data_IF_127778811674
#
_entry.id   IF_127778811674
#
_cell.length_a   1.000
_cell.length_b   1.000
_cell.length_c   1.000
_cell.angle_alpha   90.00
_cell.angle_beta   90.00
_cell.angle_gamma   90.00
#
_symmetry.space_group_name_H-M   'P 1'
#
loop_
_entity.id
_entity.type
_entity.pdbx_description
1 polymer ?
#
# COMPACT_ATOMS: atom_id res chain seq x y z
N UNK A 1 59.14 -1.70 -9.52
CA UNK A 1 58.23 -2.05 -8.73
C UNK A 1 56.76 -1.85 -9.10
N UNK A 2 55.63 -2.17 -9.90
CA UNK A 2 54.58 -1.45 -10.64
C UNK A 2 53.72 -1.69 -9.52
N UNK A 3 52.93 -0.62 -8.62
CA UNK A 3 51.97 -1.00 -7.71
C UNK A 3 50.77 -1.16 -8.72
N UNK A 4 50.17 -1.90 -8.69
CA UNK A 4 48.73 -2.17 -9.43
C UNK A 4 47.94 -1.67 -8.06
N UNK A 5 47.21 -0.36 -8.20
CA UNK A 5 45.77 0.03 -7.63
C UNK A 5 44.64 -0.85 -7.98
N UNK A 6 44.40 -2.05 -7.21
CA UNK A 6 43.32 -2.58 -8.14
C UNK A 6 41.96 -1.64 -7.10
N UNK A 7 41.21 -1.25 -7.99
CA UNK A 7 40.55 -0.21 -8.10
C UNK A 7 38.95 -1.35 -7.80
N UNK A 8 38.45 -1.54 -6.71
CA UNK A 8 37.31 -2.47 -6.63
C UNK A 8 36.39 -1.47 -6.75
N UNK A 9 35.43 -2.03 -7.88
CA UNK A 9 34.34 -1.13 -8.45
C UNK A 9 33.41 -2.12 -7.05
N UNK A 10 32.89 -1.24 -6.27
CA UNK A 10 31.49 -2.42 -5.41
C UNK A 10 30.20 -1.60 -6.12
N UNK A 11 29.73 -2.71 -6.65
CA UNK A 11 28.11 -2.29 -7.64
C UNK A 11 27.70 -1.67 -6.62
N UNK A 12 27.12 -0.31 -6.38
CA UNK A 12 26.49 0.51 -5.86
C UNK A 12 24.88 0.07 -6.53
N UNK A 13 24.40 -1.01 -5.65
CA UNK A 13 23.15 -1.22 -6.01
C UNK A 13 22.58 -0.14 -5.32
N UNK A 14 22.12 0.89 -6.38
CA UNK A 14 20.81 1.48 -5.79
C UNK A 14 19.35 0.87 -5.62
N UNK A 15 19.06 0.40 -4.50
CA UNK A 15 18.18 0.28 -4.36
C UNK A 15 16.65 1.01 -5.05
N UNK A 16 16.56 1.82 -6.02
CA UNK A 16 15.14 2.28 -6.10
C UNK A 16 14.15 2.01 -5.23
N UNK A 17 13.58 2.33 -4.34
CA UNK A 17 12.67 2.38 -3.10
C UNK A 17 11.22 2.84 -4.67
N UNK A 18 10.45 1.30 -4.74
CA UNK A 18 9.22 1.75 -5.31
C UNK A 18 8.64 2.01 -5.06
N UNK A 19 7.95 3.29 -5.90
CA UNK A 19 7.06 4.27 -5.42
C UNK A 19 6.46 4.61 -6.59
N UNK A 20 4.76 4.67 -6.06
CA UNK A 20 4.00 4.58 -6.95
C UNK A 20 2.75 4.97 -6.82
N UNK A 21 1.44 6.53 -7.02
CA UNK A 21 0.40 6.73 -7.03
C UNK A 21 -0.42 5.98 -7.59
N UNK A 22 -1.59 5.67 -7.19
CA UNK A 22 -2.50 4.97 -8.08
C UNK A 22 -4.09 5.46 -7.45
N UNK A 23 -4.91 5.57 -8.48
CA UNK A 23 -6.55 5.44 -8.26
C UNK A 23 -6.92 4.33 -7.88
N UNK A 24 -7.93 4.00 -6.95
CA UNK A 24 -8.52 3.24 -7.05
C UNK A 24 -10.14 3.20 -6.47
N UNK A 25 -10.83 2.07 -7.35
CA UNK A 25 -12.25 1.12 -7.11
C UNK A 25 -12.66 0.71 -6.72
N UNK A 26 -12.73 0.12 -5.53
CA UNK A 26 -13.68 -1.14 -4.55
C UNK A 26 -15.33 -1.00 -5.15
N UNK A 27 -15.69 -2.33 -5.55
CA UNK A 27 -16.50 -2.46 -5.92
C UNK A 27 -17.20 -4.21 -4.98
N UNK A 28 -18.23 -3.98 -3.96
CA UNK A 28 -18.10 -4.60 -3.05
C UNK A 28 -19.93 -5.60 -3.82
N UNK A 29 -19.84 -6.54 -2.97
CA UNK A 29 -20.82 -7.97 -3.61
C UNK A 29 -22.16 -7.09 -3.58
N UNK A 30 -22.61 -6.13 -2.90
CA UNK A 30 -23.89 -5.38 -2.96
C UNK A 30 -23.97 -4.41 -3.92
N UNK A 31 -22.91 -4.34 -5.39
CA UNK A 31 -22.67 -3.41 -5.72
C UNK A 31 -22.63 -1.77 -5.04
N UNK A 32 -22.25 -1.68 -4.42
CA UNK A 32 -21.68 -0.72 -3.20
C UNK A 32 -20.19 -0.28 -4.24
N UNK A 33 -19.64 0.90 -4.40
CA UNK A 33 -18.71 1.70 -4.99
C UNK A 33 -17.71 2.25 -4.24
N UNK A 34 -16.72 2.42 -3.85
CA UNK A 34 -15.72 3.18 -3.13
C UNK A 34 -14.81 3.40 -3.64
N UNK A 35 -14.26 4.90 -3.72
CA UNK A 35 -13.35 5.27 -4.25
C UNK A 35 -12.68 5.71 -3.44
N UNK A 36 -11.08 6.03 -4.19
CA UNK A 36 -10.14 6.90 -3.22
C UNK A 36 -8.42 6.33 -4.15
N UNK A 37 -7.54 6.81 -3.31
CA UNK A 37 -5.76 7.09 -3.89
C UNK A 37 -5.00 5.80 -2.86
N UNK A 38 -4.12 5.48 -3.36
CA UNK A 38 -3.64 4.55 -2.60
C UNK A 38 -1.69 5.18 -3.31
N UNK A 39 -0.83 5.01 -2.17
CA UNK A 39 0.68 5.73 -2.18
C UNK A 39 1.14 4.68 -1.84
N UNK A 40 2.14 3.76 -2.58
CA UNK A 40 3.34 3.33 -1.66
C UNK A 40 4.62 3.84 -1.83
N UNK A 41 5.72 3.77 -1.07
CA UNK A 41 6.85 4.31 -1.11
C UNK A 41 7.54 3.19 -0.13
N UNK A 42 8.81 2.11 -1.06
CA UNK A 42 9.16 1.56 0.13
C UNK A 42 8.02 0.21 0.70
N UNK A 43 8.51 0.72 1.81
CA UNK A 43 7.36 -0.55 2.78
C UNK A 43 6.40 0.27 3.17
N UNK A 44 6.19 1.61 3.05
CA UNK A 44 4.91 2.36 3.56
C UNK A 44 4.40 2.57 2.22
N UNK A 45 2.82 2.39 3.32
CA UNK A 45 1.35 2.42 2.17
C UNK A 45 0.82 4.02 2.99
N UNK A 46 -0.30 4.35 2.32
CA UNK A 46 -1.03 5.61 2.62
C UNK A 46 -2.27 4.75 1.43
N UNK A 47 -3.86 4.48 2.09
CA UNK A 47 -4.59 3.86 1.71
C UNK A 47 -5.68 5.25 1.85
N UNK A 48 -6.18 5.59 0.56
CA UNK A 48 -7.14 6.49 1.41
C UNK A 48 -8.69 6.85 0.64
N UNK A 49 -9.50 6.83 1.00
CA UNK A 49 -10.94 6.80 0.42
C UNK A 49 -11.35 8.25 0.22
N UNK A 50 -11.59 8.53 -0.79
CA UNK A 50 -12.43 10.33 -0.80
C UNK A 50 -13.80 10.33 -0.55
N UNK A 51 -14.54 9.64 0.06
CA UNK A 51 -15.44 9.60 0.92
C UNK A 51 -15.01 9.73 2.40
N UNK A 52 -15.54 11.07 2.87
CA UNK A 52 -15.12 11.47 3.87
C UNK A 52 -15.70 10.99 5.48
N UNK A 53 -16.49 9.94 5.55
CA UNK A 53 -16.95 9.40 6.25
C UNK A 53 -16.65 7.87 6.60
N UNK A 54 -15.53 7.80 5.24
CA UNK A 54 -14.61 6.65 5.82
C UNK A 54 -13.32 6.90 6.03
N UNK A 55 -12.36 6.07 6.31
CA UNK A 55 -11.28 6.31 6.71
C UNK A 55 -9.60 6.33 5.72
N UNK A 56 -8.58 7.01 6.55
CA UNK A 56 -7.26 6.75 5.25
C UNK A 56 -6.49 5.96 6.52
N UNK A 57 -5.52 4.77 5.58
CA UNK A 57 -5.31 3.97 6.62
C UNK A 57 -3.49 4.30 6.27
N UNK A 58 -2.51 4.08 7.03
CA UNK A 58 -1.05 4.26 6.94
C UNK A 58 -0.45 3.28 7.47
N UNK A 59 0.20 2.38 6.67
CA UNK A 59 1.21 1.74 7.24
C UNK A 59 2.31 2.61 7.09
N UNK A 60 3.57 2.39 8.17
CA UNK A 60 5.12 3.08 8.20
C UNK A 60 5.30 2.34 9.19
N UNK A 61 6.98 1.91 8.48
CA UNK A 61 7.90 0.97 10.04
C UNK A 61 6.98 0.27 10.83
N UNK A 62 6.06 -0.88 9.51
CA UNK A 62 5.53 -1.66 10.76
C UNK A 62 4.34 -1.69 11.57
N UNK A 63 3.62 -0.03 10.98
CA UNK A 63 2.81 0.12 12.36
C UNK A 63 1.72 1.11 11.44
N UNK A 64 0.34 0.55 11.72
CA UNK A 64 -0.97 0.70 11.40
C UNK A 64 -1.67 1.58 12.10
N UNK A 65 -2.19 2.59 11.06
CA UNK A 65 -2.69 4.12 11.78
C UNK A 65 -3.88 3.97 10.90
N UNK A 66 -4.87 4.19 11.50
CA UNK A 66 -6.49 4.62 10.96
C UNK A 66 -7.38 6.09 11.05
N UNK A 67 -7.02 6.61 10.22
CA UNK A 67 -7.24 7.97 10.17
C UNK A 67 -9.19 8.54 9.43
N UNK A 68 -9.98 8.95 10.89
CA UNK A 68 -11.31 9.19 10.58
C UNK A 68 -11.28 10.10 9.25
N UNK A 69 -11.46 10.05 8.54
CA UNK A 69 -11.50 11.51 7.71
C UNK A 69 -11.87 12.89 7.65
N UNK A 70 -13.04 12.43 8.19
CA UNK A 70 -13.73 13.68 8.83
C UNK A 70 -13.36 14.09 10.27
N UNK A 71 -13.31 13.64 11.23
CA UNK A 71 -12.77 14.03 12.78
C UNK A 71 -11.13 14.34 12.76
N UNK A 72 -10.66 13.73 12.14
CA UNK A 72 -8.98 13.61 11.80
C UNK A 72 -8.72 12.45 12.99
N UNK A 73 -9.15 11.92 13.66
CA UNK A 73 -8.82 11.19 14.77
C UNK A 73 -7.88 10.57 14.40
N UNK A 74 -6.70 9.84 14.85
CA UNK A 74 -5.93 8.61 14.54
C UNK A 74 -6.20 7.79 15.49
N UNK A 75 -6.00 6.88 14.95
CA UNK A 75 -6.18 5.17 15.55
C UNK A 75 -5.11 4.62 15.29
N UNK A 76 -4.30 3.88 16.40
CA UNK A 76 -3.25 3.19 16.24
C UNK A 76 -3.58 1.53 16.12
N UNK A 77 -3.61 0.97 15.14
CA UNK A 77 -3.99 -0.67 14.68
C UNK A 77 -2.78 -1.05 15.81
N UNK A 78 -3.50 -2.23 16.61
CA UNK A 78 -2.53 -3.09 17.49
C UNK A 78 -2.76 -4.30 17.20
N UNK A 79 -3.96 -4.30 16.21
CA UNK A 79 -3.76 -5.78 15.51
C UNK A 79 -4.35 -5.43 14.15
N UNK A 80 -3.19 -6.57 13.55
CA UNK A 80 -3.26 -6.72 11.97
C UNK A 80 -4.28 -7.57 12.07
N UNK A 81 -5.30 -7.03 10.55
CA UNK A 81 -6.09 -7.30 10.00
C UNK A 81 -5.59 -8.18 8.87
N UNK A 82 -6.22 -9.53 8.59
CA UNK A 82 -5.83 -10.40 7.21
C UNK A 82 -6.07 -9.78 6.17
N UNK A 83 -6.94 -8.86 5.62
CA UNK A 83 -6.72 -8.36 4.38
C UNK A 83 -5.46 -7.41 3.68
N UNK A 84 -5.34 -6.37 5.32
CA UNK A 84 -4.37 -5.29 5.03
C UNK A 84 -3.22 -5.94 5.07
N UNK A 85 -2.24 -7.18 6.12
CA UNK A 85 -1.48 -7.64 6.34
C UNK A 85 -1.09 -8.17 4.83
N UNK A 86 -2.34 -9.07 4.10
CA UNK A 86 -2.05 -9.52 2.64
C UNK A 86 -1.51 -8.41 1.63
N UNK A 87 -2.33 -7.43 1.72
CA UNK A 87 -2.24 -5.97 0.99
C UNK A 87 -0.52 -6.07 0.99
N UNK A 88 -0.07 -5.71 1.80
CA UNK A 88 1.13 -5.44 2.30
C UNK A 88 2.08 -6.24 1.60
N UNK A 89 1.78 -7.67 1.64
CA UNK A 89 2.91 -8.78 1.19
C UNK A 89 2.53 -8.68 -0.20
N UNK A 90 1.42 -8.39 -0.94
CA UNK A 90 1.42 -8.21 -2.28
C UNK A 90 2.48 -7.02 -2.64
N UNK A 91 2.37 -5.59 -1.95
CA UNK A 91 2.79 -4.89 -2.20
C UNK A 91 4.49 -4.95 -2.03
N UNK A 92 4.95 -5.47 -1.43
CA UNK A 92 6.19 -5.63 -0.75
C UNK A 92 7.08 -6.86 -2.12
N UNK A 93 6.31 -7.47 -2.44
CA UNK A 93 6.94 -8.95 -3.90
C UNK A 93 6.73 -7.95 -4.64
N UNK A 94 6.67 -6.96 -5.18
CA UNK A 94 6.32 -6.31 -6.67
C UNK A 94 7.86 -5.97 -6.72
N UNK A 95 8.62 -6.19 -8.12
CA UNK A 95 7.76 -6.67 -9.03
C UNK A 95 7.38 -8.19 -9.30
N UNK A 96 7.38 -9.23 -8.55
CA UNK A 96 7.64 -10.28 -8.68
C UNK A 96 6.25 -10.61 -7.81
N UNK A 97 5.13 -10.15 -8.21
CA UNK A 97 3.50 -10.50 -7.40
C UNK A 97 3.16 -11.60 -7.97
N UNK A 98 2.92 -12.30 -6.87
CA UNK A 98 2.44 -13.84 -7.38
C UNK A 98 0.84 -13.84 -8.29
N UNK A 99 -0.08 -14.13 -8.89
CA UNK A 99 -1.86 -14.01 -9.35
C UNK A 99 -2.45 -14.23 -8.22
N UNK A 100 -1.93 -15.01 -6.98
CA UNK A 100 -2.64 -15.33 -5.63
C UNK A 100 -2.07 -15.72 -4.80
N UNK A 101 -2.80 -15.16 -3.77
CA UNK A 101 -2.19 -15.39 -2.68
C UNK A 101 -3.40 -15.63 -1.47
N UNK A 102 -3.13 -17.17 -0.60
CA UNK A 102 -4.11 -17.70 -0.47
C UNK A 102 -3.77 -18.19 1.32
N UNK A 103 -4.35 -17.77 2.42
CA UNK A 103 -4.00 -18.58 3.76
C UNK A 103 -5.46 -19.73 3.82
N UNK A 104 -5.95 -19.71 4.62
CA UNK A 104 -7.22 -20.65 5.74
C UNK A 104 -8.48 -19.76 5.20
N UNK A 105 -8.51 -18.42 5.11
CA UNK A 105 -9.52 -17.70 5.96
C UNK A 105 -9.82 -16.87 4.11
N UNK A 106 -8.80 -16.18 3.89
CA UNK A 106 -9.07 -15.14 2.49
C UNK A 106 -8.07 -15.62 1.15
N UNK A 107 -9.03 -15.49 0.03
CA UNK A 107 -8.20 -15.85 -1.14
C UNK A 107 -8.17 -14.65 -1.87
N UNK A 108 -7.19 -14.19 -2.19
CA UNK A 108 -6.83 -12.57 -2.84
C UNK A 108 -6.16 -13.53 -4.94
N UNK A 109 -6.69 -13.10 -5.32
CA UNK A 109 -6.57 -12.71 -6.83
C UNK A 109 -6.24 -11.79 -7.88
N UNK A 110 -5.00 -11.60 -8.08
CA UNK A 110 -4.65 -10.72 -8.78
C UNK A 110 -4.18 -10.76 -10.22
N UNK A 111 -5.09 -10.08 -10.79
CA UNK A 111 -4.94 -9.53 -12.31
C UNK A 111 -3.73 -8.11 -12.48
N UNK A 112 -2.65 -8.15 -13.74
CA UNK A 112 -1.59 -7.39 -13.67
C UNK A 112 -1.88 -6.81 -15.22
N UNK A 113 -1.42 -5.74 -15.42
CA UNK A 113 -1.30 -4.80 -16.08
C UNK A 113 -0.29 -5.02 -17.21
N UNK A 114 0.29 -4.66 -18.69
CA UNK A 114 0.81 -5.08 -19.62
C UNK A 114 2.48 -4.92 -18.66
N UNK A 115 2.83 -3.65 -17.97
CA UNK A 115 3.43 -3.46 -16.74
C UNK A 115 3.89 -4.29 -15.92
N UNK A 116 3.09 -5.29 -15.60
CA UNK A 116 3.40 -6.08 -14.60
C UNK A 116 2.99 -6.12 -13.38
N UNK A 117 2.05 -4.54 -13.61
CA UNK A 117 1.91 -4.15 -11.95
C UNK A 117 0.33 -4.53 -11.87
N UNK A 118 -0.06 -3.78 -10.41
CA UNK A 118 -1.49 -4.66 -10.55
C UNK A 118 -2.31 -3.57 -10.99
N UNK A 119 -3.56 -4.36 -12.00
CA UNK A 119 -4.76 -4.10 -12.36
C UNK A 119 -5.93 -4.21 -11.57
N UNK A 120 -6.17 -5.43 -10.94
CA UNK A 120 -7.51 -5.90 -10.52
C UNK A 120 -6.92 -6.96 -9.50
N UNK A 121 -7.69 -6.69 -8.05
CA UNK A 121 -6.97 -7.38 -6.60
C UNK A 121 -8.67 -7.77 -6.49
N UNK A 122 -9.04 -9.20 -6.84
CA UNK A 122 -9.94 -9.84 -6.10
C UNK A 122 -10.02 -10.19 -4.81
N UNK A 123 -10.79 -9.86 -3.67
CA UNK A 123 -10.65 -10.55 -2.26
C UNK A 123 -11.76 -11.34 -2.09
N UNK A 124 -11.63 -12.37 -1.47
CA UNK A 124 -13.07 -13.58 -1.04
C UNK A 124 -12.66 -14.06 -0.14
N UNK A 125 -13.42 -13.80 1.21
CA UNK A 125 -13.57 -14.51 2.54
C UNK A 125 -14.82 -14.92 2.99
N UNK A 126 -14.86 -14.94 4.24
CA UNK A 126 -16.29 -15.53 4.91
C UNK A 126 -17.37 -14.17 4.94
N UNK A 127 -16.38 -13.09 5.44
CA UNK A 127 -17.20 -11.47 5.72
C UNK A 127 -16.70 -10.60 4.81
N UNK A 128 -15.85 -10.99 3.68
CA UNK A 128 -15.50 -9.97 2.44
C UNK A 128 -15.69 -10.51 1.40
N UNK A 129 -16.47 -10.15 0.21
CA UNK A 129 -16.19 -10.41 -0.87
C UNK A 129 -16.01 -9.01 -1.57
N UNK A 130 -15.02 -7.94 -2.42
CA UNK A 130 -14.73 -7.36 -3.05
C UNK A 130 -13.89 -7.10 -4.13
N UNK A 131 -13.87 -6.89 -5.12
CA UNK A 131 -13.29 -6.01 -6.33
C UNK A 131 -12.38 -4.90 -5.88
N UNK A 132 -11.10 -4.63 -5.88
CA UNK A 132 -10.44 -3.77 -6.19
C UNK A 132 -9.74 -3.30 -7.32
N UNK A 133 -10.26 -2.12 -8.73
CA UNK A 133 -9.97 -1.77 -9.64
C UNK A 133 -8.50 -0.57 -9.45
N UNK A 134 -7.33 -1.05 -9.82
CA UNK A 134 -6.67 -0.11 -9.93
C UNK A 134 -6.30 0.39 -11.07
N UNK A 135 -6.04 1.76 -11.13
CA UNK A 135 -5.88 2.96 -12.05
C UNK A 135 -5.14 4.49 -11.99
N UNK A 136 -5.01 4.66 -13.38
CA UNK A 136 -4.09 6.08 -12.65
C UNK A 136 -3.03 6.27 -12.59
N UNK A 137 -2.30 4.69 -12.85
CA UNK A 137 -1.07 4.75 -11.72
C UNK A 137 0.29 5.80 -12.66
N UNK A 138 0.62 6.40 -11.88
CA UNK A 138 1.73 7.32 -11.85
C UNK A 138 3.08 6.49 -11.07
N UNK A 139 4.52 6.41 -11.67
CA UNK A 139 5.48 6.09 -11.06
C UNK A 139 6.79 6.88 -10.59
N UNK A 140 6.53 8.33 -10.18
CA UNK A 140 7.35 9.23 -9.46
C UNK A 140 7.21 9.59 -8.30
N UNK A 141 8.36 10.52 -7.78
CA UNK A 141 8.65 10.26 -6.28
C UNK A 141 7.35 11.07 -5.58
N UNK A 142 7.44 10.31 -4.60
CA UNK A 142 6.31 10.88 -3.57
C UNK A 142 7.05 11.30 -1.79
N UNK A 143 6.37 12.54 -1.72
CA UNK A 143 7.05 13.56 -0.60
C UNK A 143 6.74 12.25 0.80
N UNK A 144 7.56 12.63 1.60
CA UNK A 144 7.54 11.50 2.75
C UNK A 144 6.23 11.99 3.88
N UNK A 145 6.20 13.07 3.16
CA UNK A 145 4.82 14.23 4.61
C UNK A 145 3.79 13.37 3.73
N UNK A 146 3.23 12.54 3.08
CA UNK A 146 1.93 11.40 3.12
C UNK A 146 1.99 10.90 3.33
N UNK A 147 3.13 10.39 4.20
CA UNK A 147 2.80 9.23 4.95
C UNK A 147 3.00 9.40 6.80
N UNK A 148 2.80 10.88 7.20
CA UNK A 148 2.82 11.09 8.33
C UNK A 148 1.02 11.34 8.50
N UNK A 149 1.33 10.81 10.11
CA UNK A 149 -0.02 10.90 10.60
C UNK A 149 0.15 12.29 12.03
N UNK A 150 -0.70 12.94 11.93
CA UNK A 150 -0.69 13.85 12.79
C UNK A 150 -1.82 13.67 14.64
N UNK A 151 -1.63 13.11 15.37
CA UNK A 151 -2.09 13.14 16.80
C UNK A 151 -2.44 14.52 17.17
N UNK A 152 -3.45 14.84 17.05
CA UNK A 152 -3.59 16.41 17.50
C UNK A 152 -3.35 16.65 19.27
N UNK A 153 -2.99 15.56 19.58
CA UNK A 153 -2.62 15.47 21.64
C UNK A 153 -1.11 16.20 21.67
N UNK A 154 -0.56 15.85 20.79
CA UNK A 154 0.77 16.61 21.20
C UNK A 154 0.53 17.94 20.52
N UNK A 155 -0.01 18.74 19.88
CA UNK A 155 0.08 20.40 19.84
C UNK A 155 -0.70 21.01 21.48
N UNK A 156 -1.48 20.41 22.54
CA UNK A 156 -2.03 21.01 23.35
C UNK A 156 -0.99 21.03 25.20
N UNK A 157 0.27 21.73 24.32
CA UNK A 157 1.83 21.90 25.52
C UNK A 157 2.11 22.94 25.67
#
# INVERSE_FOLDING_TARGET
>A
MKKILLLILFPINFLFAFEVTCNFEEVYQNNEIQQGVFLIKGKNLRYQYYNQDLFTIIVKNDKYFLINNRTKVVQNLKEKSDPIDQLIKIISDFPNINNTYKNDRVIINIEKSSNKFIKRVSIKSEELNLSINVMNCKFNEINKKYFKHFNFEEYSG
#
